data_IF_030471956847
#
_entry.id   IF_030471956847
#
_cell.length_a   1.000
_cell.length_b   1.000
_cell.length_c   1.000
_cell.angle_alpha   90.00
_cell.angle_beta   90.00
_cell.angle_gamma   90.00
#
_symmetry.space_group_name_H-M   'P 1'
#
loop_
_entity.id
_entity.type
_entity.pdbx_description
1 polymer ?
#
# COMPACT_ATOMS: atom_id res chain seq x y z
N UNK A 1 -3.32 -10.18 -35.22
CA UNK A 1 -3.53 -9.00 -34.59
C UNK A 1 -2.78 -9.58 -33.48
N UNK A 2 -1.48 -9.09 -32.69
CA UNK A 2 -0.51 -9.18 -31.83
C UNK A 2 -1.37 -9.17 -30.33
N UNK A 3 -1.48 -9.75 -29.75
CA UNK A 3 -2.83 -10.17 -28.75
C UNK A 3 -1.86 -9.49 -27.67
N UNK A 4 -2.26 -8.81 -26.33
CA UNK A 4 -2.13 -7.74 -25.47
C UNK A 4 -1.12 -8.35 -24.61
N UNK A 5 -1.31 -9.94 -24.52
CA UNK A 5 -1.06 -11.26 -23.66
C UNK A 5 0.58 -10.97 -23.89
N UNK A 6 0.69 -11.08 -25.31
CA UNK A 6 2.63 -11.20 -26.20
C UNK A 6 3.36 -10.15 -25.23
N UNK A 7 2.81 -9.34 -24.59
CA UNK A 7 3.53 -8.25 -23.87
C UNK A 7 4.22 -9.20 -22.81
N UNK A 8 3.26 -9.55 -21.96
CA UNK A 8 3.72 -10.68 -20.54
C UNK A 8 5.03 -11.63 -21.15
N UNK A 9 4.62 -12.11 -22.21
CA UNK A 9 5.65 -12.77 -22.23
C UNK A 9 6.95 -12.38 -22.65
N UNK A 10 7.53 -10.98 -22.75
CA UNK A 10 8.50 -10.28 -23.32
C UNK A 10 9.24 -10.15 -21.44
N UNK A 11 10.50 -10.78 -21.90
CA UNK A 11 11.66 -10.88 -20.21
C UNK A 11 11.90 -10.00 -19.79
N UNK A 12 11.56 -8.38 -20.19
CA UNK A 12 11.09 -7.24 -19.50
C UNK A 12 10.23 -6.61 -18.82
N UNK A 13 8.71 -7.18 -19.32
CA UNK A 13 7.89 -6.75 -19.63
C UNK A 13 7.01 -7.48 -18.55
N UNK A 14 7.44 -8.92 -18.37
CA UNK A 14 6.72 -9.66 -17.10
C UNK A 14 6.97 -9.55 -15.87
N UNK A 15 8.39 -9.37 -15.63
CA UNK A 15 8.43 -9.33 -14.49
C UNK A 15 8.11 -8.37 -13.82
N UNK A 16 8.55 -7.21 -14.75
CA UNK A 16 7.82 -5.87 -14.26
C UNK A 16 6.33 -5.94 -13.77
N UNK A 17 5.12 -6.30 -14.49
CA UNK A 17 4.11 -6.22 -14.57
C UNK A 17 3.78 -7.09 -13.43
N UNK A 18 4.00 -8.29 -13.45
CA UNK A 18 3.81 -8.92 -11.73
C UNK A 18 4.24 -8.22 -10.40
N UNK A 19 5.49 -7.44 -10.81
CA UNK A 19 5.72 -6.81 -9.39
C UNK A 19 4.62 -5.82 -9.00
N UNK A 20 4.51 -4.91 -9.93
CA UNK A 20 3.24 -3.46 -9.77
C UNK A 20 1.97 -4.58 -9.82
N UNK A 21 1.23 -5.25 -10.17
CA UNK A 21 0.40 -6.33 -10.12
C UNK A 21 0.77 -6.41 -8.59
N UNK A 22 1.25 -7.34 -8.22
CA UNK A 22 1.27 -7.67 -6.89
C UNK A 22 1.32 -6.69 -5.75
N UNK A 23 1.97 -5.19 -5.88
CA UNK A 23 2.42 -3.96 -5.14
C UNK A 23 0.85 -3.60 -5.00
N UNK A 24 0.24 -3.10 -6.08
CA UNK A 24 -1.09 -2.71 -5.95
C UNK A 24 -2.21 -3.78 -5.23
N UNK A 25 -2.01 -4.62 -5.51
CA UNK A 25 -2.65 -6.00 -4.85
C UNK A 25 -2.75 -6.03 -3.34
N UNK A 26 -1.10 -5.66 -3.09
CA UNK A 26 -0.79 -6.02 -1.68
C UNK A 26 -1.73 -4.59 -1.21
N UNK A 27 -1.21 -3.71 -1.59
CA UNK A 27 -1.78 -2.05 -1.22
C UNK A 27 -3.24 -1.63 -0.47
N UNK A 28 -3.96 -2.33 -1.98
CA UNK A 28 -6.11 -2.59 -2.02
C UNK A 28 -5.97 -3.80 -1.11
N UNK A 29 -5.85 -4.74 -1.12
CA UNK A 29 -5.88 -5.60 -0.25
C UNK A 29 -5.64 -5.43 1.20
N UNK A 30 -4.42 -4.84 1.71
CA UNK A 30 -4.41 -4.57 3.20
C UNK A 30 -5.63 -3.60 3.33
N UNK A 31 -5.83 -2.28 2.59
CA UNK A 31 -6.51 -1.00 3.00
C UNK A 31 -7.83 -1.43 3.08
N UNK A 32 -8.20 -2.56 2.29
CA UNK A 32 -9.82 -3.13 2.47
C UNK A 32 -9.98 -4.14 3.47
N UNK A 33 -8.84 -4.82 3.93
CA UNK A 33 -8.55 -5.52 5.12
C UNK A 33 -9.23 -4.90 5.98
N UNK A 34 -8.11 -3.77 6.62
CA UNK A 34 -7.96 -3.11 7.15
C UNK A 34 -9.42 -2.31 7.47
N UNK A 35 -10.50 -1.94 6.36
CA UNK A 35 -12.10 -1.17 6.11
C UNK A 35 -12.71 -2.46 6.84
N UNK A 36 -12.45 -3.30 6.31
CA UNK A 36 -13.43 -4.63 7.32
C UNK A 36 -13.47 -4.74 8.49
N UNK A 37 -12.19 -4.59 8.82
CA UNK A 37 -11.57 -4.94 10.48
C UNK A 37 -12.24 -3.92 11.14
N UNK A 38 -12.53 -2.38 10.51
CA UNK A 38 -13.16 -1.04 11.15
C UNK A 38 -14.71 -1.70 11.39
N UNK A 39 -15.04 -2.08 10.01
CA UNK A 39 -16.65 -1.84 9.85
C UNK A 39 -17.48 -2.99 10.73
N UNK A 40 -16.54 -4.08 10.99
CA UNK A 40 -16.83 -5.24 11.90
C UNK A 40 -16.46 -5.30 13.47
N UNK A 41 -15.25 -4.85 13.72
CA UNK A 41 -14.82 -5.43 14.87
C UNK A 41 -14.28 -3.95 15.46
N UNK A 42 -14.33 -2.25 14.98
CA UNK A 42 -14.43 -1.43 15.90
C UNK A 42 -14.47 -1.32 16.77
N UNK A 43 -15.95 -1.46 16.92
CA UNK A 43 -16.56 -1.64 18.30
C UNK A 43 -16.00 -2.21 19.92
N UNK A 44 -15.17 -3.23 19.31
CA UNK A 44 -14.04 -3.58 20.50
C UNK A 44 -13.15 -3.08 20.54
N UNK A 45 -12.28 -2.17 19.26
CA UNK A 45 -11.00 -1.85 19.40
C UNK A 45 -10.83 -0.47 19.78
N UNK A 46 -12.27 0.15 19.85
CA UNK A 46 -12.28 1.74 19.77
C UNK A 46 -13.61 2.41 20.34
N UNK A 47 -13.99 3.42 20.50
CA UNK A 47 -15.26 4.21 20.63
C UNK A 47 -15.68 5.11 19.57
N UNK A 48 -14.98 4.93 18.87
CA UNK A 48 -14.89 5.76 17.62
C UNK A 48 -15.59 5.12 16.43
N UNK A 49 -16.91 5.61 15.92
CA UNK A 49 -17.93 5.01 14.50
C UNK A 49 -17.38 4.91 13.50
N UNK A 50 -17.40 3.30 13.06
CA UNK A 50 -16.92 3.03 12.29
C UNK A 50 -16.60 3.55 10.71
N UNK A 51 -17.86 4.45 10.31
CA UNK A 51 -17.75 5.26 9.22
C UNK A 51 -16.67 6.21 9.39
N UNK A 52 -16.51 6.64 10.45
CA UNK A 52 -15.37 7.76 10.74
C UNK A 52 -14.13 7.56 10.26
N UNK A 53 -13.87 5.80 11.33
CA UNK A 53 -13.12 5.43 10.89
C UNK A 53 -12.59 5.17 9.33
N UNK A 54 -13.43 4.60 8.44
CA UNK A 54 -13.39 3.81 7.27
C UNK A 54 -13.16 5.24 6.06
N UNK A 55 -13.23 6.51 6.60
CA UNK A 55 -13.28 7.56 5.70
C UNK A 55 -12.18 8.01 6.10
N UNK A 56 -11.48 7.89 7.45
CA UNK A 56 -10.04 8.14 7.79
C UNK A 56 -8.98 7.21 7.14
N UNK A 57 -9.55 6.09 7.29
CA UNK A 57 -8.37 4.71 6.45
C UNK A 57 -8.38 5.39 4.94
N UNK A 58 -9.39 5.99 4.20
CA UNK A 58 -9.21 6.13 2.74
C UNK A 58 -8.53 7.48 2.62
N UNK A 59 -8.78 8.40 3.89
CA UNK A 59 -7.73 9.21 3.72
C UNK A 59 -6.18 9.17 3.86
N UNK A 60 -6.27 8.42 4.34
CA UNK A 60 -5.02 8.62 5.08
C UNK A 60 -3.77 7.47 4.24
N UNK A 61 -4.59 6.66 3.24
CA UNK A 61 -4.04 5.92 2.49
C UNK A 61 -3.63 6.73 1.16
N UNK A 62 -4.48 7.83 1.31
CA UNK A 62 -4.74 8.96 -0.51
C UNK A 62 -3.62 10.18 -0.13
N UNK A 63 -3.89 10.29 1.39
CA UNK A 63 -2.87 11.92 1.71
C UNK A 63 -1.49 12.06 1.32
N UNK A 64 -0.22 10.66 2.12
CA UNK A 64 0.92 10.58 1.31
C UNK A 64 1.34 10.03 -0.29
N UNK A 65 0.55 9.67 -1.15
CA UNK A 65 0.52 10.21 -2.71
C UNK A 65 0.62 11.53 -2.76
N UNK A 66 -0.29 12.23 -2.13
CA UNK A 66 -0.70 13.51 -2.69
C UNK A 66 0.55 14.58 -1.99
N UNK A 67 0.48 13.83 -0.67
CA UNK A 67 2.10 15.21 0.08
C UNK A 67 3.08 14.99 -0.92
N UNK A 68 3.40 13.53 -1.26
CA UNK A 68 5.30 13.12 -1.45
C UNK A 68 5.08 13.11 -3.22
N UNK A 69 4.02 13.02 -3.86
CA UNK A 69 4.68 12.79 -5.40
C UNK A 69 5.04 13.76 -6.21
N UNK A 70 5.20 14.83 -6.02
CA UNK A 70 5.95 15.89 -6.86
C UNK A 70 7.94 15.53 -6.29
N UNK A 71 7.94 15.27 -4.98
CA UNK A 71 9.27 14.92 -4.88
C UNK A 71 9.65 13.59 -5.27
N UNK A 72 8.74 12.25 -5.28
CA UNK A 72 9.29 11.28 -5.64
C UNK A 72 9.19 11.18 -7.44
N UNK A 73 8.51 12.08 -8.00
CA UNK A 73 9.19 12.35 -9.33
C UNK A 73 10.29 13.10 -9.55
N UNK A 74 10.64 13.85 -8.49
CA UNK A 74 12.28 14.29 -8.87
C UNK A 74 13.16 13.16 -8.26
N UNK A 75 12.69 12.87 -7.46
CA UNK A 75 13.78 11.17 -7.45
C UNK A 75 13.74 10.02 -7.95
N UNK A 76 12.32 10.49 -8.76
CA UNK A 76 12.69 9.01 -10.08
C UNK A 76 13.30 9.89 -11.25
N UNK A 77 13.33 11.29 -11.51
CA UNK A 77 14.21 11.48 -12.66
C UNK A 77 15.67 11.60 -12.00
N UNK A 78 16.27 11.69 -10.88
CA UNK A 78 17.21 11.61 -10.19
C UNK A 78 17.97 10.47 -10.16
N UNK A 79 17.50 9.75 -9.98
CA UNK A 79 18.15 8.13 -9.41
C UNK A 79 17.80 6.67 -10.76
N UNK A 80 18.78 5.91 -10.72
CA UNK A 80 17.84 4.85 -11.12
C UNK A 80 16.87 3.86 -10.83
N UNK A 81 15.75 4.06 -11.72
CA UNK A 81 13.99 3.42 -11.31
C UNK A 81 14.58 2.17 -11.31
N UNK A 82 15.31 1.32 -11.59
CA UNK A 82 15.44 0.08 -10.97
C UNK A 82 15.63 -0.10 -9.86
N UNK A 83 16.56 1.05 -9.42
CA UNK A 83 17.26 0.74 -7.83
C UNK A 83 16.12 1.08 -7.04
N UNK A 84 15.61 2.48 -7.02
CA UNK A 84 14.24 2.98 -6.61
C UNK A 84 13.37 1.71 -6.89
N UNK A 85 12.88 1.21 -7.45
CA UNK A 85 11.65 0.62 -7.24
C UNK A 85 12.15 -1.13 -6.29
N UNK A 86 13.24 -1.29 -6.51
CA UNK A 86 14.04 -2.35 -5.36
C UNK A 86 13.90 -1.55 -3.98
N UNK A 87 14.35 -1.04 -3.74
CA UNK A 87 14.02 0.41 -2.54
C UNK A 87 12.60 0.20 -1.95
N UNK A 88 12.04 0.45 -2.73
CA UNK A 88 10.34 1.19 -2.41
C UNK A 88 9.86 -0.90 -2.15
N UNK A 89 9.91 -1.29 -3.12
CA UNK A 89 9.44 -2.84 -2.56
C UNK A 89 9.95 -3.25 -1.02
N UNK A 90 11.47 -3.13 -0.68
CA UNK A 90 12.16 -3.88 0.49
C UNK A 90 11.29 -3.11 1.77
N UNK A 91 11.09 -1.53 0.96
CA UNK A 91 10.24 -0.53 2.43
C UNK A 91 8.87 -1.21 2.35
N UNK A 92 8.03 -1.39 1.70
CA UNK A 92 7.09 -2.39 1.40
C UNK A 92 6.97 -3.35 2.65
N UNK A 93 7.23 -4.17 2.19
CA UNK A 93 8.15 -5.99 3.12
C UNK A 93 7.84 -5.35 4.79
N UNK A 94 8.71 -4.12 4.92
CA UNK A 94 9.20 -3.74 6.12
C UNK A 94 7.53 -3.10 6.94
N UNK A 95 7.09 -2.48 5.98
CA UNK A 95 5.91 -1.81 6.41
C UNK A 95 4.82 -3.09 6.51
N UNK A 96 4.91 -4.04 5.69
CA UNK A 96 3.68 -5.06 6.02
C UNK A 96 4.19 -5.98 7.28
N UNK A 97 4.84 -5.87 8.03
CA UNK A 97 5.92 -6.33 9.10
C UNK A 97 5.19 -5.55 10.16
N UNK A 98 5.01 -4.29 10.06
CA UNK A 98 4.48 -3.13 11.17
C UNK A 98 2.89 -3.75 11.02
N UNK A 99 2.64 -3.72 10.01
CA UNK A 99 1.15 -3.80 10.10
C UNK A 99 0.89 -5.19 10.92
N UNK A 100 1.42 -6.28 10.44
CA UNK A 100 1.29 -7.68 10.96
C UNK A 100 1.89 -7.18 12.69
N UNK A 101 2.45 -6.93 13.02
CA UNK A 101 2.69 -6.07 14.56
C UNK A 101 1.21 -5.62 15.01
N UNK A 102 0.70 -4.70 14.71
CA UNK A 102 -0.62 -3.92 14.40
C UNK A 102 -2.07 -4.48 14.78
N UNK A 103 -2.09 -6.07 14.07
CA UNK A 103 -2.74 -6.62 13.86
C UNK A 103 -2.58 -7.64 14.97
N UNK A 104 -1.79 -8.37 15.26
CA UNK A 104 -1.13 -9.17 16.26
C UNK A 104 -1.30 -8.52 17.75
N UNK A 105 -1.49 -6.78 18.04
CA UNK A 105 -1.11 -6.22 19.59
C UNK A 105 -2.76 -5.62 19.39
N UNK A 106 -3.36 -5.84 18.18
CA UNK A 106 -5.08 -5.07 17.79
C UNK A 106 -4.69 -3.63 18.53
N UNK A 107 -3.75 -3.18 17.41
CA UNK A 107 -3.29 -1.41 17.96
C UNK A 107 -3.90 -0.85 16.70
N UNK A 108 -5.11 -0.02 16.60
CA UNK A 108 -5.31 0.64 15.47
C UNK A 108 -4.47 1.69 14.82
N UNK A 109 -3.69 2.50 16.08
CA UNK A 109 -2.80 3.72 15.50
C UNK A 109 -1.59 3.02 14.91
N UNK A 110 -1.39 1.70 14.87
CA UNK A 110 -0.25 1.60 14.38
C UNK A 110 -0.49 0.73 12.70
N UNK A 111 -1.60 0.49 13.05
CA UNK A 111 -1.95 -0.22 11.63
C UNK A 111 -2.67 1.06 10.84
N UNK A 112 -2.23 2.25 11.35
CA UNK A 112 -3.25 3.58 10.82
C UNK A 112 -1.92 4.31 10.22
N UNK A 113 -0.52 3.92 10.79
CA UNK A 113 0.50 4.12 10.35
C UNK A 113 1.21 3.39 9.51
N UNK A 114 0.74 2.45 9.38
CA UNK A 114 0.86 1.17 8.43
C UNK A 114 -0.10 1.85 7.14
N UNK A 115 -1.13 1.64 7.08
CA UNK A 115 -1.51 2.27 6.37
C UNK A 115 -1.23 3.67 5.63
N UNK A 116 -0.55 4.67 6.44
CA UNK A 116 -0.32 5.96 6.00
C UNK A 116 1.48 5.76 5.26
N UNK A 117 2.02 5.17 5.34
CA UNK A 117 3.54 4.32 4.76
C UNK A 117 3.42 3.68 3.71
N UNK A 118 2.76 3.19 3.48
CA UNK A 118 2.11 2.08 1.90
C UNK A 118 1.47 2.81 1.13
N UNK A 119 0.76 4.18 1.10
CA UNK A 119 0.71 4.80 0.77
C UNK A 119 1.65 6.12 0.06
#
# INVERSE_FOLDING_TARGET
MSSQFGLLKERRFGPFFATQFLGAFNDNLFKNALVVLLTFQAASWTTIRPEVLTNLAAGIFILPFFLFSATAGQLADKYDKARLARLVKLLEVLIMGVALLGFALHNLPILLAALFLLG
#
